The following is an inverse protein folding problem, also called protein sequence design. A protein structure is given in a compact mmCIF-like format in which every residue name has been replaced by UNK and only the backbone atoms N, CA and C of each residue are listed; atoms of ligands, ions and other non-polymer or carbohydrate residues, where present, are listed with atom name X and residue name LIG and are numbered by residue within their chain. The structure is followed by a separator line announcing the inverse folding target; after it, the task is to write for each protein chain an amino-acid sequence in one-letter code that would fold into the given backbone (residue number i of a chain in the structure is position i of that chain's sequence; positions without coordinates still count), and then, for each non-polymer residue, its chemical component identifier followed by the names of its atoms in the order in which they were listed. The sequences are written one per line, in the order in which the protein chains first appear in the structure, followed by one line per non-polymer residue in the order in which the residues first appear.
data_IF_731434245542
#
_entry.id   IF_731434245542
#
_cell.length_a   1.000
_cell.length_b   1.000
_cell.length_c   1.000
_cell.angle_alpha   90.00
_cell.angle_beta   90.00
_cell.angle_gamma   90.00
#
_symmetry.space_group_name_H-M   'P 1'
#
loop_
_entity.id
_entity.type
_entity.pdbx_description
1 polymer ?
#
# COMPACT_ATOMS: atom_id res chain seq x y z
N UNK A 1 -6.45 -23.71 -3.45
CA UNK A 1 -7.48 -23.84 -2.78
C UNK A 1 -7.75 -22.76 -1.56
N UNK A 2 -8.55 -21.86 -1.76
CA UNK A 2 -8.84 -20.22 -1.19
C UNK A 2 -9.34 -20.33 0.16
N UNK A 3 -8.28 -19.50 1.17
CA UNK A 3 -8.14 -19.46 2.69
C UNK A 3 -8.71 -18.52 2.86
N UNK A 4 -8.99 -18.16 4.32
CA UNK A 4 -8.95 -17.30 5.30
C UNK A 4 -7.72 -17.66 6.47
N UNK A 5 -7.14 -16.26 6.63
CA UNK A 5 -5.83 -16.62 7.02
C UNK A 5 -5.91 -15.81 8.41
N UNK A 6 -5.70 -15.89 9.78
CA UNK A 6 -5.63 -14.79 10.83
C UNK A 6 -4.37 -14.08 10.20
N UNK A 7 -4.64 -12.48 10.82
CA UNK A 7 -3.57 -11.81 9.76
C UNK A 7 -3.29 -11.15 11.48
N UNK A 8 -2.18 -12.18 11.33
CA UNK A 8 -1.27 -11.81 12.89
C UNK A 8 -0.85 -10.47 13.30
N UNK A 9 -0.20 -10.30 12.28
CA UNK A 9 0.57 -8.55 12.34
C UNK A 9 -0.36 -7.45 12.30
N UNK A 10 -1.43 -7.50 11.85
CA UNK A 10 -2.58 -6.67 12.09
C UNK A 10 -3.98 -6.76 13.39
N UNK A 11 -3.58 -8.27 13.74
CA UNK A 11 -4.18 -8.54 15.14
C UNK A 11 -3.66 -7.97 16.18
N UNK A 12 -2.07 -8.06 15.91
CA UNK A 12 -1.09 -7.15 16.96
C UNK A 12 -1.34 -5.56 17.41
N UNK A 13 -1.69 -5.04 15.76
CA UNK A 13 -1.73 -3.63 16.06
C UNK A 13 -3.16 -3.32 16.54
N UNK A 14 -4.59 -4.02 16.52
CA UNK A 14 -5.44 -3.25 16.33
C UNK A 14 -6.11 -4.05 17.98
N UNK A 15 -5.82 -5.08 18.56
CA UNK A 15 -5.81 -5.58 19.97
C UNK A 15 -6.51 -6.70 19.88
N UNK A 16 -6.99 -7.05 18.79
CA UNK A 16 -8.35 -8.13 18.53
C UNK A 16 -8.01 -8.99 17.16
N UNK A 17 -8.47 -10.24 16.88
CA UNK A 17 -8.52 -11.10 15.88
C UNK A 17 -8.47 -10.29 14.77
N UNK A 18 -7.77 -10.28 13.79
CA UNK A 18 -7.73 -10.16 12.32
C UNK A 18 -7.82 -11.17 11.16
N UNK A 19 -8.91 -10.87 10.65
CA UNK A 19 -8.62 -12.38 8.95
C UNK A 19 -8.63 -12.13 7.92
N UNK A 20 -7.72 -12.19 7.28
CA UNK A 20 -7.91 -11.56 5.51
C UNK A 20 -8.29 -13.46 4.57
N UNK A 21 -9.72 -12.87 3.91
CA UNK A 21 -10.21 -13.82 3.25
C UNK A 21 -8.72 -13.16 1.64
N UNK A 22 -8.63 -14.47 0.88
CA UNK A 22 -7.91 -14.59 -0.54
C UNK A 22 -9.22 -14.13 -1.33
N UNK A 23 -8.69 -13.46 -2.33
CA UNK A 23 -9.98 -12.77 -3.54
C UNK A 23 -10.06 -14.06 -4.32
N UNK A 24 -11.79 -14.22 -3.94
CA UNK A 24 -12.64 -15.10 -5.05
C UNK A 24 -12.96 -14.40 -5.85
N UNK A 25 -12.80 -15.37 -6.88
CA UNK A 25 -12.82 -14.90 -8.47
C UNK A 25 -14.63 -15.24 -8.88
N UNK A 26 -15.08 -16.00 -8.18
CA UNK A 26 -16.13 -16.75 -8.12
C UNK A 26 -17.59 -16.32 -7.27
N UNK A 27 -18.92 -16.82 -6.65
CA UNK A 27 -19.67 -17.06 -5.78
C UNK A 27 -19.76 -18.40 -5.35
N UNK A 28 -19.01 -18.93 -5.74
CA UNK A 28 -19.01 -20.09 -4.61
C UNK A 28 -17.71 -20.09 -3.81
N UNK A 29 -16.68 -19.88 -4.29
CA UNK A 29 -15.81 -19.45 -3.26
C UNK A 29 -15.86 -18.11 -2.57
N UNK A 30 -16.56 -16.76 -3.13
CA UNK A 30 -17.26 -16.23 -2.03
C UNK A 30 -17.84 -16.65 -1.11
N UNK A 31 -19.27 -17.68 -0.93
CA UNK A 31 -19.60 -17.80 -0.25
C UNK A 31 -19.33 -18.96 0.83
N UNK A 32 -17.83 -19.93 0.46
CA UNK A 32 -17.43 -20.49 1.13
C UNK A 32 -16.60 -19.85 2.01
N UNK A 33 -15.75 -19.00 1.82
CA UNK A 33 -15.31 -17.89 2.42
C UNK A 33 -16.07 -16.82 3.40
N UNK A 34 -17.02 -16.76 2.95
CA UNK A 34 -17.82 -15.80 4.26
C UNK A 34 -18.04 -17.20 4.99
N UNK A 35 -18.56 -18.50 4.78
CA UNK A 35 -18.80 -19.24 5.77
C UNK A 35 -17.65 -19.19 6.25
N UNK A 36 -16.02 -19.86 6.22
CA UNK A 36 -14.95 -19.90 7.01
C UNK A 36 -14.82 -18.76 7.78
N UNK A 37 -15.35 -17.31 7.46
CA UNK A 37 -14.96 -16.65 8.31
C UNK A 37 -15.83 -16.40 9.37
N UNK A 38 -17.22 -17.11 9.07
CA UNK A 38 -17.89 -16.94 9.97
C UNK A 38 -18.01 -18.10 11.59
N UNK A 39 -17.26 -18.97 11.32
CA UNK A 39 -16.71 -20.44 11.76
C UNK A 39 -15.91 -19.92 12.56
N UNK A 40 -14.67 -19.25 11.89
CA UNK A 40 -13.49 -18.90 12.87
C UNK A 40 -13.48 -17.50 13.85
N UNK A 41 -14.90 -16.89 13.37
CA UNK A 41 -15.37 -15.57 14.57
C UNK A 41 -15.75 -16.38 16.09
N UNK A 42 -15.08 -15.72 16.70
CA UNK A 42 -16.28 -15.73 18.26
C UNK A 42 -15.80 -14.29 18.84
N UNK A 43 -16.42 -13.49 18.70
CA UNK A 43 -16.88 -12.06 19.40
C UNK A 43 -16.35 -11.50 18.33
N UNK A 44 -15.82 -10.44 18.93
CA UNK A 44 -14.81 -9.11 18.75
C UNK A 44 -13.83 -9.38 17.39
N UNK A 45 -14.01 -8.96 16.30
CA UNK A 45 -13.08 -9.59 15.08
C UNK A 45 -13.07 -8.72 14.28
N UNK A 46 -12.26 -9.03 13.21
CA UNK A 46 -11.82 -7.70 12.01
C UNK A 46 -11.97 -8.59 11.04
N UNK A 47 -12.41 -8.36 9.46
CA UNK A 47 -12.40 -9.31 8.44
C UNK A 47 -12.14 -8.46 6.91
N UNK A 48 -11.42 -8.70 6.32
CA UNK A 48 -11.19 -8.21 5.29
C UNK A 48 -10.84 -8.92 3.73
N UNK A 49 -11.12 -8.53 3.14
CA UNK A 49 -10.96 -9.27 1.67
C UNK A 49 -10.84 -8.26 0.48
N UNK A 50 -10.13 -8.48 -0.70
CA UNK A 50 -10.20 -7.59 -1.82
C UNK A 50 -10.42 -8.03 -2.63
N UNK A 51 -11.73 -7.52 -3.27
CA UNK A 51 -12.58 -8.47 -4.99
C UNK A 51 -11.94 -7.86 -5.99
N UNK A 52 -12.01 -8.51 -7.05
CA UNK A 52 -11.88 -7.58 -8.08
C UNK A 52 -13.26 -6.85 -8.71
N UNK A 53 -12.73 -5.53 -9.68
CA UNK A 53 -13.97 -4.72 -9.65
C UNK A 53 -14.63 -5.24 -10.78
N UNK A 54 -14.38 -6.32 -11.60
CA UNK A 54 -15.14 -6.79 -12.69
C UNK A 54 -16.06 -7.71 -12.02
N UNK A 55 -15.56 -8.23 -10.73
CA UNK A 55 -16.51 -9.33 -10.03
C UNK A 55 -17.66 -8.76 -9.14
N UNK A 56 -18.74 -7.95 -9.80
CA UNK A 56 -19.62 -7.29 -9.19
C UNK A 56 -20.43 -8.11 -8.25
N UNK A 57 -20.67 -8.64 -8.51
CA UNK A 57 -21.75 -10.14 -8.13
C UNK A 57 -21.10 -10.73 -6.72
N UNK A 58 -19.86 -10.89 -6.70
CA UNK A 58 -19.46 -11.30 -5.53
C UNK A 58 -19.15 -10.63 -4.42
N UNK A 59 -18.79 -9.12 -5.01
CA UNK A 59 -18.82 -7.88 -3.85
C UNK A 59 -20.25 -7.88 -3.37
N UNK A 60 -21.27 -7.74 -4.34
CA UNK A 60 -22.88 -7.60 -3.50
C UNK A 60 -22.91 -8.72 -2.48
N UNK A 61 -22.35 -9.87 -2.83
CA UNK A 61 -22.37 -11.11 -1.83
C UNK A 61 -21.79 -10.98 -0.25
N UNK A 62 -20.92 -10.25 -0.86
CA UNK A 62 -19.82 -9.57 0.52
C UNK A 62 -21.00 -8.67 1.31
N UNK A 63 -21.09 -7.47 0.55
CA UNK A 63 -21.91 -6.78 1.22
C UNK A 63 -23.61 -6.98 1.79
N UNK A 64 -24.11 -7.88 1.28
CA UNK A 64 -25.01 -9.17 1.83
C UNK A 64 -25.03 -9.57 3.25
N UNK A 65 -23.67 -9.68 3.44
CA UNK A 65 -23.18 -10.44 4.29
C UNK A 65 -22.61 -9.91 5.83
N UNK A 66 -22.56 -8.23 5.60
CA UNK A 66 -22.55 -7.17 6.21
C UNK A 66 -21.08 -6.50 6.24
N UNK A 67 -20.84 -6.76 4.75
CA UNK A 67 -19.36 -6.09 4.78
C UNK A 67 -19.26 -4.94 3.83
N UNK A 68 -18.70 -3.99 3.94
CA UNK A 68 -18.73 -2.52 3.11
C UNK A 68 -17.91 -2.03 2.50
N UNK A 69 -17.59 -2.10 1.43
CA UNK A 69 -16.69 -1.19 0.59
C UNK A 69 -16.12 0.24 1.12
N UNK A 70 -14.94 0.23 1.57
CA UNK A 70 -14.01 1.11 2.11
C UNK A 70 -13.88 1.53 1.59
N UNK A 71 -13.27 1.08 0.32
CA UNK A 71 -11.66 1.63 -0.81
C UNK A 71 -11.43 1.00 -1.93
N UNK A 72 -11.16 1.60 -3.17
CA UNK A 72 -11.12 0.90 -4.20
C UNK A 72 -9.35 0.80 -4.61
N UNK A 73 -8.50 -0.23 -4.17
CA UNK A 73 -7.34 -0.19 -4.79
C UNK A 73 -7.04 -0.29 -6.09
N UNK A 74 -6.49 0.32 -6.65
CA UNK A 74 -5.90 0.47 -8.11
C UNK A 74 -4.00 0.14 -7.98
N UNK A 75 -3.77 -0.74 -9.08
CA UNK A 75 -2.24 -1.43 -9.47
C UNK A 75 -2.08 -0.88 -10.28
N UNK A 76 -0.96 0.33 -10.44
CA UNK A 76 -0.49 0.35 -11.70
C UNK A 76 0.88 -0.37 -11.73
N UNK A 77 1.37 -0.54 -13.08
CA UNK A 77 2.56 -1.07 -13.54
C UNK A 77 3.22 -0.38 -14.57
N UNK A 78 4.92 -0.58 -14.06
CA UNK A 78 5.40 0.26 -15.41
C UNK A 78 6.50 -1.35 -16.18
N UNK A 79 6.71 -0.94 -17.30
CA UNK A 79 7.82 -1.81 -18.02
C UNK A 79 9.41 -1.23 -17.99
N UNK A 80 10.15 -1.95 -17.70
CA UNK A 80 11.21 -1.45 -17.63
C UNK A 80 12.13 -0.74 -18.77
N UNK A 81 11.54 0.59 -19.22
CA UNK A 81 11.66 1.30 -20.41
C UNK A 81 12.21 2.34 -20.27
N UNK A 82 13.14 2.38 -20.67
CA UNK A 82 14.10 3.62 -20.70
C UNK A 82 13.75 5.18 -20.93
N UNK A 83 12.62 4.84 -21.28
CA UNK A 83 12.00 6.04 -22.17
C UNK A 83 11.48 7.71 -21.87
N UNK A 84 11.88 7.40 -20.22
CA UNK A 84 11.68 8.19 -19.63
C UNK A 84 13.26 8.89 -18.89
N UNK A 85 12.91 10.15 -19.26
CA UNK A 85 14.80 11.25 -19.06
C UNK A 85 14.43 11.34 -17.87
N UNK A 86 15.20 11.48 -16.87
CA UNK A 86 15.17 12.13 -15.46
C UNK A 86 15.36 13.57 -15.65
N UNK A 87 14.47 14.04 -14.96
CA UNK A 87 14.29 15.86 -14.78
C UNK A 87 16.18 15.90 -13.90
N UNK A 88 16.65 16.61 -14.68
CA UNK A 88 18.39 16.52 -13.90
C UNK A 88 18.33 17.83 -12.90
N UNK A 89 17.46 18.74 -12.90
CA UNK A 89 17.57 20.56 -12.20
C UNK A 89 16.99 19.63 -10.89
N UNK A 90 17.05 18.67 -9.88
CA UNK A 90 16.42 18.96 -8.34
C UNK A 90 17.37 19.38 -7.60
N UNK A 91 17.00 20.32 -6.93
CA UNK A 91 17.77 20.65 -5.63
C UNK A 91 17.59 19.66 -4.27
N UNK A 92 17.01 18.88 -4.88
CA UNK A 92 16.53 17.41 -3.53
C UNK A 92 17.57 16.37 -4.09
N UNK A 93 18.00 16.25 -2.81
CA UNK A 93 19.37 14.97 -2.49
C UNK A 93 18.34 13.86 -2.16
N UNK A 94 18.31 12.99 -2.89
CA UNK A 94 17.81 11.31 -2.73
C UNK A 94 18.86 10.42 -2.94
N UNK A 95 19.07 10.03 -1.78
CA UNK A 95 20.16 8.79 -0.89
C UNK A 95 19.62 7.74 -0.39
N UNK A 96 19.76 6.43 -0.69
CA UNK A 96 19.68 5.33 0.88
C UNK A 96 19.66 6.05 2.48
N UNK A 97 18.58 5.25 2.66
CA UNK A 97 18.28 6.14 4.01
C UNK A 97 19.08 5.26 5.30
N UNK A 98 19.82 5.88 5.81
CA UNK A 98 20.39 5.59 7.01
C UNK A 98 19.64 4.92 8.08
N UNK A 99 20.06 4.24 9.64
CA UNK A 99 18.98 3.84 10.10
C UNK A 99 18.41 5.05 10.78
N UNK A 100 19.41 6.40 10.81
CA UNK A 100 18.51 7.35 11.76
C UNK A 100 17.49 7.74 11.19
N UNK A 101 17.35 7.75 9.40
CA UNK A 101 16.59 8.41 8.82
C UNK A 101 15.39 7.25 8.55
N UNK A 102 15.07 5.84 8.96
CA UNK A 102 14.16 5.16 8.98
C UNK A 102 13.08 5.58 10.34
N UNK A 103 13.95 6.46 11.05
CA UNK A 103 13.15 7.00 12.23
C UNK A 103 12.10 8.09 11.79
N UNK A 104 12.70 9.25 11.34
CA UNK A 104 11.81 10.24 10.67
C UNK A 104 11.26 9.63 9.81
N UNK A 105 11.38 8.62 8.41
CA UNK A 105 10.70 8.10 7.74
C UNK A 105 9.16 7.29 8.06
N UNK A 106 9.31 6.90 9.63
CA UNK A 106 8.16 6.17 10.56
C UNK A 106 7.22 6.97 10.98
N UNK A 107 7.94 8.73 11.06
CA UNK A 107 6.82 9.39 11.45
C UNK A 107 6.78 10.00 10.43
N UNK A 108 7.24 10.70 9.52
CA UNK A 108 6.75 10.84 7.80
C UNK A 108 5.36 9.57 7.45
N UNK A 109 5.58 8.33 7.63
CA UNK A 109 4.41 7.35 7.29
C UNK A 109 3.26 7.61 8.29
N UNK A 110 3.34 7.95 9.16
CA UNK A 110 2.16 8.02 10.15
C UNK A 110 1.38 9.27 10.35
N UNK A 111 1.84 10.49 9.57
CA UNK A 111 1.39 11.60 9.34
C UNK A 111 0.97 12.10 8.21
N UNK A 112 1.73 11.51 7.30
CA UNK A 112 1.32 11.84 5.58
C UNK A 112 0.99 10.79 4.53
N UNK A 113 0.38 9.62 5.57
CA UNK A 113 -0.62 8.86 4.32
C UNK A 113 -1.72 8.26 4.91
N UNK A 114 -2.49 9.82 4.39
CA UNK A 114 -3.83 9.97 5.02
C UNK A 114 -5.10 8.86 4.02
N UNK A 115 -4.83 8.13 2.95
CA UNK A 115 -5.70 7.47 2.36
C UNK A 115 -5.61 6.14 2.58
N UNK A 116 -5.18 5.36 3.32
CA UNK A 116 -4.68 4.26 3.67
C UNK A 116 -6.59 3.60 3.73
N UNK A 117 -6.88 2.32 3.72
CA UNK A 117 -8.18 1.95 3.71
C UNK A 117 -8.67 1.83 5.37
N UNK A 118 -7.47 1.97 6.18
CA UNK A 118 -8.12 2.13 8.01
C UNK A 118 -8.17 3.49 7.61
N UNK A 119 -7.80 4.34 7.35
CA UNK A 119 -8.30 6.24 7.07
C UNK A 119 -9.68 6.62 6.67
N UNK A 120 -9.50 5.51 5.50
CA UNK A 120 -11.46 5.86 4.98
C UNK A 120 -12.60 5.03 5.97
N UNK A 121 -12.18 4.05 6.32
CA UNK A 121 -12.87 3.20 7.30
C UNK A 121 -13.83 4.04 8.40
N UNK A 122 -15.04 4.35 8.27
CA UNK A 122 -15.54 5.54 9.30
C UNK A 122 -15.62 4.75 10.93
N UNK A 123 -15.23 3.28 10.95
CA UNK A 123 -15.46 2.52 12.54
C UNK A 123 -13.94 2.54 12.72
N UNK A 124 -12.78 2.82 11.85
CA UNK A 124 -11.79 3.16 12.30
C UNK A 124 -11.20 4.73 11.93
N UNK A 125 -11.05 5.11 13.66
CA UNK A 125 -10.42 6.49 13.71
C UNK A 125 -8.81 6.46 13.21
N UNK A 126 -8.98 7.86 12.85
CA UNK A 126 -7.60 8.60 12.17
C UNK A 126 -6.44 7.58 13.20
N UNK A 127 -6.50 7.53 14.18
CA UNK A 127 -4.96 7.01 14.84
C UNK A 127 -5.08 5.38 14.41
N UNK A 128 -6.04 4.81 14.10
CA UNK A 128 -5.66 3.48 13.92
C UNK A 128 -5.00 3.23 12.47
N UNK A 129 -5.21 4.25 11.48
CA UNK A 129 -4.42 4.70 10.49
C UNK A 129 -3.18 5.14 10.15
N UNK A 130 -3.30 6.27 11.05
CA UNK A 130 -1.57 6.10 11.88
C UNK A 130 -0.87 5.44 12.44
N UNK A 131 -1.61 4.48 13.20
CA UNK A 131 -0.50 3.26 13.52
C UNK A 131 -0.70 2.46 12.85
N UNK A 132 -1.06 1.84 11.70
CA UNK A 132 -0.76 0.67 10.97
C UNK A 132 0.05 1.33 9.97
N UNK A 133 0.40 2.19 10.00
CA UNK A 133 1.17 3.23 8.93
C UNK A 133 2.41 3.47 9.36
N UNK A 134 2.63 3.61 10.88
CA UNK A 134 3.79 3.78 11.32
C UNK A 134 4.31 2.07 11.67
N UNK A 135 3.61 1.08 12.04
CA UNK A 135 3.91 0.01 12.22
C UNK A 135 4.71 -0.89 11.07
N UNK A 136 3.74 -0.31 9.97
CA UNK A 136 4.43 -0.85 8.45
C UNK A 136 5.62 -0.35 8.42
N UNK A 137 5.93 0.83 8.34
CA UNK A 137 7.34 1.55 7.99
C UNK A 137 8.60 1.36 9.45
N UNK A 138 7.68 0.70 10.38
CA UNK A 138 8.46 0.31 11.50
C UNK A 138 8.93 -1.20 11.38
N UNK A 139 8.40 -1.97 10.35
CA UNK A 139 8.82 -3.18 10.02
C UNK A 139 10.29 -3.09 9.19
N UNK A 140 10.16 -1.94 8.49
CA UNK A 140 11.72 -1.52 7.73
C UNK A 140 12.32 -1.50 8.45
N UNK A 141 12.10 -0.85 9.10
CA UNK A 141 13.26 0.02 10.56
C UNK A 141 14.18 -1.42 11.06
N UNK A 142 13.04 -2.54 11.16
CA UNK A 142 13.64 -3.82 11.69
C UNK A 142 14.13 -5.06 10.39
N UNK A 143 14.03 -4.38 9.59
CA UNK A 143 14.43 -5.62 8.18
C UNK A 143 13.69 -6.30 8.22
N UNK A 144 12.50 -6.58 8.66
CA UNK A 144 11.39 -7.38 8.63
C UNK A 144 10.67 -7.29 7.50
N UNK A 145 10.89 -6.05 6.83
CA UNK A 145 10.52 -5.95 5.16
C UNK A 145 11.03 -5.17 4.51
N UNK A 146 10.74 -5.43 2.65
CA UNK A 146 11.16 -4.20 2.19
C UNK A 146 13.04 -4.94 2.08
N UNK A 147 12.96 -4.29 0.56
CA UNK A 147 14.68 -4.49 -0.03
C UNK A 147 15.43 -2.95 0.48
N UNK A 148 14.94 -2.08 0.13
CA UNK A 148 15.83 -0.64 0.47
C UNK A 148 14.55 0.28 0.90
N UNK A 149 14.89 1.77 1.02
CA UNK A 149 14.21 2.76 1.64
C UNK A 149 15.11 4.11 1.43
N UNK A 150 14.70 4.62 0.51
CA UNK A 150 14.99 6.38 0.31
C UNK A 150 14.98 7.02 0.87
N UNK A 151 15.82 8.29 1.48
CA UNK A 151 15.06 9.33 1.55
C UNK A 151 15.27 10.71 1.27
N UNK A 152 14.62 11.63 0.61
CA UNK A 152 14.42 12.75 0.06
C UNK A 152 14.99 14.06 1.20
N UNK A 153 15.98 14.40 0.85
CA UNK A 153 16.42 15.99 1.90
C UNK A 153 16.34 17.11 1.34
N UNK A 154 16.06 17.63 1.75
CA UNK A 154 16.51 19.27 0.99
C UNK A 154 16.86 20.36 2.60
N UNK A 155 17.74 21.33 2.42
CA UNK A 155 18.20 21.96 3.33
C UNK A 155 18.83 21.56 4.69
N UNK A 156 19.60 20.26 4.00
CA UNK A 156 19.26 19.55 5.42
C UNK A 156 18.43 18.72 6.05
N UNK A 157 17.22 18.70 5.94
CA UNK A 157 15.99 18.32 6.33
C UNK A 157 15.32 16.93 6.07
N UNK A 158 15.03 16.02 6.14
CA UNK A 158 14.23 14.90 5.90
C UNK A 158 13.05 15.54 5.18
N UNK A 159 12.42 15.37 4.01
CA UNK A 159 11.95 15.96 3.90
C UNK A 159 10.58 14.64 3.32
N UNK A 160 10.84 13.50 2.91
CA UNK A 160 9.97 12.58 2.45
C UNK A 160 10.78 11.47 2.23
N UNK A 161 9.99 10.05 1.68
CA UNK A 161 10.66 8.76 1.63
C UNK A 161 9.82 8.01 0.24
N UNK A 162 10.27 6.77 0.07
CA UNK A 162 9.88 5.88 -0.71
C UNK A 162 10.83 4.85 0.19
N UNK A 163 10.04 4.08 0.09
CA UNK A 163 10.23 2.18 1.03
C UNK A 163 9.40 1.50 -0.50
N UNK A 164 10.76 0.35 -0.95
CA UNK A 164 10.90 -0.61 -1.73
C UNK A 164 10.94 -1.55 -1.53
N UNK A 165 9.72 -2.52 -1.83
CA UNK A 165 9.99 -4.55 -1.86
C UNK A 165 10.21 -4.72 -3.00
N UNK A 166 10.06 -5.91 -3.03
CA UNK A 166 10.21 -7.03 -4.29
C UNK A 166 9.73 -7.46 -4.17
N UNK A 167 8.35 -7.90 -5.16
CA UNK A 167 7.33 -8.98 -5.52
C UNK A 167 7.86 -10.41 -6.52
N UNK A 168 8.34 -11.31 -5.74
CA UNK A 168 8.47 -12.39 -6.63
C UNK A 168 7.41 -13.49 -6.70
N UNK A 169 5.96 -13.68 -6.01
CA UNK A 169 4.79 -14.58 -5.81
C UNK A 169 4.55 -14.84 -7.02
N UNK A 170 4.59 -14.03 -8.67
CA UNK A 170 4.40 -14.54 -9.43
C UNK A 170 5.37 -14.71 -10.56
N UNK A 171 4.72 -15.24 -12.14
CA UNK A 171 6.54 -15.53 -13.00
C UNK A 171 6.94 -14.72 -13.17
N UNK A 172 6.49 -13.17 -12.94
CA UNK A 172 8.00 -11.59 -13.27
C UNK A 172 7.89 -11.65 -11.69
N UNK A 173 9.25 -11.25 -11.42
CA UNK A 173 9.44 -10.50 -10.19
C UNK A 173 9.18 -8.78 -10.80
N UNK A 174 8.85 -8.54 -9.59
CA UNK A 174 8.83 -6.33 -9.69
C UNK A 174 9.16 -6.30 -9.03
N UNK A 175 9.85 -4.91 -9.16
CA UNK A 175 10.40 -3.82 -8.47
C UNK A 175 8.74 -2.96 -7.61
N UNK A 176 8.56 -2.51 -6.14
CA UNK A 176 7.09 -2.71 -6.04
C UNK A 176 8.04 -1.26 -4.77
N UNK A 177 7.04 -0.10 -5.41
CA UNK A 177 6.74 0.62 -4.00
C UNK A 177 5.73 0.43 -3.17
N UNK A 178 6.23 0.22 -2.18
CA UNK A 178 5.32 0.01 -1.14
C UNK A 178 4.42 1.07 -0.15
N UNK A 179 5.39 1.88 0.17
CA UNK A 179 5.08 3.20 1.39
C UNK A 179 5.62 4.32 -0.11
N UNK A 180 4.95 5.22 0.06
CA UNK A 180 5.70 6.65 0.08
C UNK A 180 5.16 7.75 0.73
N UNK A 181 6.00 8.95 1.14
CA UNK A 181 5.12 9.97 1.93
C UNK A 181 6.04 11.01 1.73
N UNK A 182 5.87 12.16 1.26
CA UNK A 182 5.73 13.10 1.83
C UNK A 182 5.74 14.17 2.91
N UNK A 183 6.46 14.85 3.35
CA UNK A 183 5.92 15.88 4.97
C UNK A 183 4.96 17.16 4.19
N UNK A 184 3.81 17.31 4.69
CA UNK A 184 3.23 18.29 4.22
C UNK A 184 3.82 19.66 3.66
N UNK A 185 4.57 20.33 4.59
CA UNK A 185 5.29 21.29 4.85
C UNK A 185 6.56 21.68 3.37
N UNK A 186 6.70 20.37 3.14
CA UNK A 186 7.91 20.22 1.91
C UNK A 186 6.88 19.86 0.34
N UNK A 187 5.59 19.79 0.54
CA UNK A 187 4.73 19.43 -0.73
C UNK A 187 4.75 20.26 -1.55
N UNK A 188 4.51 20.23 -2.90
CA UNK A 188 4.56 20.50 -4.15
C UNK A 188 6.46 21.30 -4.58
N UNK A 189 6.76 20.36 -3.83
CA UNK A 189 8.88 21.16 -4.13
C UNK A 189 9.38 19.98 -4.85
N UNK A 190 8.77 19.73 -5.50
CA UNK A 190 8.99 18.32 -6.58
C UNK A 190 9.72 16.95 -5.78
N UNK A 191 9.80 17.05 -4.66
CA UNK A 191 10.18 16.12 -3.89
C UNK A 191 10.04 14.41 -3.75
N UNK A 192 8.24 14.30 -4.20
CA UNK A 192 7.67 13.27 -4.83
C UNK A 192 8.52 12.93 -6.21
N UNK A 193 8.32 13.44 -6.97
CA UNK A 193 9.26 13.51 -8.40
C UNK A 193 10.43 13.00 -7.83
N UNK A 194 11.27 13.67 -7.33
CA UNK A 194 12.61 12.90 -7.10
C UNK A 194 12.99 11.86 -6.50
N UNK A 195 12.44 11.25 -5.69
CA UNK A 195 11.97 10.07 -5.07
C UNK A 195 11.45 8.88 -6.24
N UNK A 196 10.47 9.53 -6.59
CA UNK A 196 10.28 8.37 -8.28
C UNK A 196 11.21 8.23 -9.42
N UNK A 197 12.13 9.16 -9.14
CA UNK A 197 13.30 9.11 -10.67
C UNK A 197 13.90 8.31 -10.19
N UNK A 198 14.39 8.59 -9.04
CA UNK A 198 15.87 7.51 -8.19
C UNK A 198 15.11 5.96 -8.13
N UNK A 199 13.65 5.83 -7.72
CA UNK A 199 13.36 4.60 -7.86
C UNK A 199 13.34 3.85 -9.40
N UNK A 200 13.26 4.79 -10.28
CA UNK A 200 12.49 4.10 -11.88
C UNK A 200 14.13 4.17 -12.16
N UNK A 201 15.25 4.70 -11.79
CA UNK A 201 16.63 4.69 -12.35
C UNK A 201 17.22 3.47 -12.05
N UNK A 202 17.40 3.56 -10.54
CA UNK A 202 17.43 2.08 -9.85
C UNK A 202 17.03 1.02 -10.27
N UNK A 203 15.39 1.22 -10.70
CA UNK A 203 14.78 0.11 -11.18
C UNK A 203 15.43 -0.69 -12.58
N UNK A 204 15.19 0.18 -13.38
CA UNK A 204 16.26 0.19 -14.71
C UNK A 204 17.58 -0.57 -14.92
N UNK A 205 17.98 -0.24 -13.78
CA UNK A 205 19.31 -0.83 -13.64
C UNK A 205 19.44 -2.31 -13.23
N UNK A 206 18.27 -2.68 -12.90
CA UNK A 206 18.07 -3.99 -12.53
C UNK A 206 17.29 -4.69 -13.73
N UNK A 207 17.29 -4.17 -14.58
CA UNK A 207 15.85 -4.25 -15.66
C UNK A 207 14.34 -5.30 -15.10
N UNK A 208 13.89 -4.63 -14.17
CA UNK A 208 13.05 -4.75 -13.46
C UNK A 208 11.47 -4.30 -13.84
N UNK A 209 10.54 -4.76 -14.09
CA UNK A 209 9.27 -4.26 -14.06
C UNK A 209 8.86 -3.34 -12.73
N UNK A 210 8.45 -2.49 -12.51
CA UNK A 210 7.63 -1.30 -11.58
C UNK A 210 6.02 -1.83 -11.46
N UNK A 211 6.18 -2.09 -9.97
CA UNK A 211 4.66 -2.02 -9.59
C UNK A 211 4.23 -1.06 -8.78
N UNK A 212 3.27 -0.49 -8.07
CA UNK A 212 2.83 0.49 -7.17
C UNK A 212 0.94 0.31 -6.60
N UNK A 213 1.14 0.03 -5.84
CA UNK A 213 -0.56 0.24 -5.64
C UNK A 213 -0.95 1.40 -4.71
N UNK A 214 -1.90 2.22 -4.75
CA UNK A 214 -2.93 3.35 -4.31
C UNK A 214 -4.13 2.86 -4.42
N UNK A 215 -5.11 4.36 -3.41
CA UNK A 215 -6.08 4.31 -3.35
C UNK A 215 -6.74 4.83 -4.25
N UNK A 216 -8.19 4.91 -4.99
CA UNK A 216 -8.87 5.52 -6.35
C UNK A 216 -8.73 7.23 -5.81
N UNK A 217 -9.06 6.91 -4.24
CA UNK A 217 -9.29 8.59 -3.92
C UNK A 217 -8.11 9.37 -3.48
N UNK A 218 -6.87 8.40 -3.86
CA UNK A 218 -5.53 9.24 -3.39
C UNK A 218 -4.71 10.29 -5.04
N UNK A 219 -5.64 10.64 -5.63
CA UNK A 219 -5.36 11.66 -6.96
C UNK A 219 -3.97 12.11 -6.79
N UNK A 220 -3.17 13.01 -5.97
CA UNK A 220 -2.07 13.50 -5.72
C UNK A 220 -1.36 12.24 -6.35
N UNK A 221 -1.26 11.01 -5.94
CA UNK A 221 -0.47 9.74 -6.40
C UNK A 221 -0.45 9.01 -7.74
N UNK A 222 -1.70 9.22 -7.99
CA UNK A 222 -2.44 8.70 -9.19
C UNK A 222 -1.79 9.61 -10.65
N UNK A 223 -1.91 10.69 -9.97
CA UNK A 223 -1.63 11.86 -11.18
C UNK A 223 0.48 11.54 -10.92
N UNK A 224 0.72 11.77 -10.58
CA UNK A 224 2.39 11.10 -10.03
C UNK A 224 2.73 10.02 -10.32
N UNK A 225 1.92 8.79 -10.59
CA UNK A 225 2.29 7.76 -11.25
C UNK A 225 2.23 7.94 -12.63
N UNK A 226 0.66 8.05 -13.10
CA UNK A 226 0.76 8.26 -14.24
C UNK A 226 1.86 9.12 -15.39
N UNK A 227 2.11 10.59 -14.94
CA UNK A 227 3.40 11.30 -15.72
C UNK A 227 4.52 10.63 -15.69
N UNK A 228 5.20 9.17 -14.34
CA UNK A 228 6.05 8.60 -14.52
C UNK A 228 6.12 7.59 -15.37
N UNK A 229 4.92 7.31 -16.36
CA UNK A 229 4.81 6.19 -17.34
C UNK A 229 4.42 4.61 -16.93
N UNK A 230 3.54 4.73 -15.57
CA UNK A 230 2.70 3.96 -14.61
C UNK A 230 1.50 3.57 -15.27
N UNK A 231 1.15 2.83 -15.60
CA UNK A 231 -0.31 2.37 -16.35
C UNK A 231 -0.97 1.51 -15.76
N UNK A 232 -2.35 2.06 -15.42
CA UNK A 232 -3.25 1.08 -14.95
C UNK A 232 -3.50 -0.43 -15.25
N UNK A 233 -3.18 -0.97 -14.18
CA UNK A 233 -2.97 -2.76 -14.90
C UNK A 233 -4.42 -3.26 -13.98
N UNK A 234 -5.02 -3.04 -12.64
CA UNK A 234 -5.53 -3.94 -11.54
C UNK A 234 -6.57 -2.82 -10.90
N UNK A 235 -7.89 -3.10 -10.91
CA UNK A 235 -8.33 -2.42 -9.75
C UNK A 235 -9.56 -3.43 -8.69
N UNK A 236 -9.62 -3.23 -7.44
CA UNK A 236 -10.12 -4.29 -6.38
C UNK A 236 -10.83 -3.19 -5.92
N UNK A 237 -11.70 -3.78 -5.00
CA UNK A 237 -12.84 -3.27 -3.75
C UNK A 237 -11.97 -4.00 -2.69
N UNK A 238 -11.89 -2.61 -1.93
CA UNK A 238 -11.52 -3.69 -0.34
C UNK A 238 -12.65 -2.95 0.52
N UNK A 239 -13.20 -4.67 0.47
CA UNK A 239 -14.24 -4.87 1.52
C UNK A 239 -13.83 -5.12 3.20
N UNK A 240 -14.55 -4.54 4.42
CA UNK A 240 -14.20 -4.68 5.85
C UNK A 240 -15.24 -5.16 6.11
N UNK A 241 -15.32 -5.99 7.30
CA UNK A 241 -16.34 -6.18 8.42
C UNK A 241 -15.70 -6.42 9.71
N UNK A 242 -16.37 -5.51 10.30
CA UNK A 242 -16.12 -5.40 11.59
C UNK A 242 -17.29 -6.69 12.64
N UNK A 243 -16.70 -7.15 13.24
CA UNK A 243 -17.98 -8.32 14.50
C UNK A 243 -17.63 -7.30 16.13
N UNK A 244 -19.01 -7.41 16.01
CA UNK A 244 -19.07 -6.81 17.69
C UNK A 244 -17.83 -7.87 18.51
#
# INVERSE_FOLDING_TARGET
MHSVTPDIWLSNILGFPCYRAESPTNLAEATFLVGEIKRQVSGRAFAYVKVPCSAVGVAALYMEHGYRVVDVGITFKRPPDPRSAPNPDSTVCVRVASATDLLDAREIASQCIVYSRFHLDPRFGQHIGNSVNWAWMDSYCHGQRGEIVYMAEIDGRRAGFIAVLRDSTGPHSFRVIDLIGVRPDFQRRGIGQALMNKFIDDTLLLNLPMKVTTQAANIPAVNLYERNGFQLAESMFVLHKHFP
#
